data_IF_792341787952
#
_entry.id   IF_792341787952
#
_cell.length_a   1.000
_cell.length_b   1.000
_cell.length_c   1.000
_cell.angle_alpha   90.00
_cell.angle_beta   90.00
_cell.angle_gamma   90.00
#
_symmetry.space_group_name_H-M   'P 1'
#
loop_
_entity.id
_entity.type
_entity.pdbx_description
1 polymer ?
#
# COMPACT_ATOMS: atom_id res chain seq x y z
N UNK A 1 -27.75 6.66 -7.01
CA UNK A 1 -26.65 6.50 -5.89
C UNK A 1 -25.53 6.76 -6.91
N UNK A 2 -24.71 8.18 -6.00
CA UNK A 2 -23.55 8.27 -6.72
C UNK A 2 -22.65 7.65 -6.70
N UNK A 3 -21.49 7.11 -6.85
CA UNK A 3 -20.25 6.41 -7.16
C UNK A 3 -19.48 6.39 -6.31
N UNK A 4 -19.78 7.94 -5.19
CA UNK A 4 -19.08 8.18 -3.95
C UNK A 4 -19.69 7.97 -2.61
N UNK A 5 -21.15 7.35 -2.73
CA UNK A 5 -21.75 7.04 -1.63
C UNK A 5 -21.75 4.98 -1.34
N UNK A 6 -20.59 4.69 -2.24
CA UNK A 6 -20.57 3.08 -2.03
C UNK A 6 -19.63 2.79 -1.02
N UNK A 7 -20.24 1.85 -0.23
CA UNK A 7 -18.86 1.32 0.91
C UNK A 7 -18.19 0.48 -0.18
N UNK A 8 -16.59 0.46 0.54
CA UNK A 8 -15.75 -0.24 -0.41
C UNK A 8 -14.86 -1.33 0.50
N UNK A 9 -15.04 -0.89 2.04
CA UNK A 9 -14.61 -1.45 2.59
C UNK A 9 -15.73 -1.23 4.13
N UNK A 10 -16.14 -2.68 4.28
CA UNK A 10 -16.74 -2.96 5.87
C UNK A 10 -15.84 -3.73 6.51
N UNK A 11 -15.85 -3.33 8.11
CA UNK A 11 -15.07 -3.88 9.45
C UNK A 11 -16.11 -4.27 9.86
N UNK A 12 -16.42 -5.75 10.59
CA UNK A 12 -17.80 -5.95 11.01
C UNK A 12 -17.26 -6.40 12.38
N UNK A 13 -17.13 -6.20 13.87
CA UNK A 13 -17.23 -7.05 14.96
C UNK A 13 -15.64 -7.57 15.18
N UNK A 14 -14.50 -7.24 14.71
CA UNK A 14 -13.35 -7.42 14.94
C UNK A 14 -12.72 -7.40 16.29
N UNK A 15 -12.60 -8.62 16.89
CA UNK A 15 -11.76 -8.82 18.15
C UNK A 15 -10.76 -9.54 17.52
N UNK A 16 -9.37 -9.26 18.40
CA UNK A 16 -7.73 -9.80 18.00
C UNK A 16 -7.03 -9.92 19.32
N UNK A 17 -6.84 -10.81 19.83
CA UNK A 17 -5.74 -11.01 20.97
C UNK A 17 -4.77 -12.11 20.45
N UNK A 18 -3.64 -11.28 21.22
CA UNK A 18 -2.47 -11.91 21.37
C UNK A 18 -2.02 -12.30 22.97
N UNK A 19 -1.35 -13.66 22.82
CA UNK A 19 -0.72 -14.36 24.61
C UNK A 19 -1.99 -14.06 25.52
N UNK A 20 -3.44 -13.82 25.47
CA UNK A 20 -3.77 -13.37 26.35
C UNK A 20 -4.28 -11.80 26.36
N UNK A 21 -3.62 -10.63 25.41
CA UNK A 21 -3.93 -9.40 25.75
C UNK A 21 -4.64 -9.02 24.20
N UNK A 22 -5.80 -8.33 24.56
CA UNK A 22 -6.77 -7.75 23.93
C UNK A 22 -6.21 -6.72 23.22
N UNK A 23 -6.11 -7.03 21.84
CA UNK A 23 -5.22 -5.68 21.11
C UNK A 23 -7.10 -4.34 20.19
N UNK A 24 -7.67 -5.90 20.28
CA UNK A 24 -9.07 -5.40 19.41
C UNK A 24 -9.75 -5.63 19.86
N UNK A 25 -11.11 -5.11 20.05
CA UNK A 25 -12.29 -5.66 21.04
C UNK A 25 -13.77 -4.79 19.98
N UNK A 26 -14.04 -5.80 19.39
CA UNK A 26 -15.78 -5.34 18.58
C UNK A 26 -15.60 -4.68 17.93
N UNK A 27 -14.75 -4.08 17.07
CA UNK A 27 -14.03 -2.92 16.26
C UNK A 27 -14.91 -3.02 15.00
N UNK A 28 -15.74 -1.93 14.71
CA UNK A 28 -16.47 -2.12 14.08
C UNK A 28 -16.85 -0.83 12.59
N UNK A 29 -16.49 -0.51 11.78
CA UNK A 29 -16.66 1.23 10.84
C UNK A 29 -16.62 0.61 9.51
N UNK A 30 -17.24 1.47 8.60
CA UNK A 30 -17.05 1.08 7.20
C UNK A 30 -16.20 2.31 6.35
N UNK A 31 -15.66 2.08 5.18
CA UNK A 31 -15.29 3.11 4.74
C UNK A 31 -15.77 3.23 2.77
N UNK A 32 -15.84 4.23 2.39
CA UNK A 32 -16.84 4.35 0.99
C UNK A 32 -15.78 5.27 0.28
N UNK A 33 -16.28 4.62 -1.12
CA UNK A 33 -15.05 5.16 -2.19
C UNK A 33 -14.90 6.51 -2.10
N UNK A 34 -13.59 6.82 -2.51
CA UNK A 34 -12.98 8.06 -2.47
C UNK A 34 -12.70 8.75 -1.17
N UNK A 35 -13.29 8.35 -0.01
CA UNK A 35 -13.77 8.79 1.01
C UNK A 35 -11.79 8.58 1.88
N UNK A 36 -11.38 9.82 2.80
CA UNK A 36 -10.38 9.70 3.63
C UNK A 36 -10.63 9.15 4.71
N UNK A 37 -10.57 8.28 5.57
CA UNK A 37 -10.69 7.68 6.94
C UNK A 37 -9.20 7.61 8.11
N UNK A 38 -9.41 8.23 9.15
CA UNK A 38 -8.64 7.77 9.76
C UNK A 38 -8.69 7.24 10.87
N UNK A 39 -7.88 6.11 11.39
CA UNK A 39 -7.89 5.98 13.21
C UNK A 39 -7.17 6.10 13.75
N UNK A 40 -7.61 6.87 15.08
CA UNK A 40 -7.06 7.47 15.81
C UNK A 40 -7.00 7.07 17.25
N UNK A 41 -5.85 7.38 18.18
CA UNK A 41 -5.54 6.79 19.57
C UNK A 41 -4.03 6.56 19.75
N UNK A 42 -4.05 6.39 20.93
CA UNK A 42 -2.70 6.44 21.99
C UNK A 42 -1.76 5.13 21.25
N UNK A 43 -0.58 5.57 21.00
CA UNK A 43 0.27 4.53 21.02
C UNK A 43 -0.01 2.77 21.67
N UNK A 44 -0.29 1.73 20.73
CA UNK A 44 -0.91 0.81 21.68
C UNK A 44 -2.63 1.22 21.77
N UNK A 45 -2.95 1.12 20.94
CA UNK A 45 -4.78 1.26 20.96
C UNK A 45 -5.19 0.31 19.84
N UNK A 46 -4.10 -0.47 19.17
CA UNK A 46 -4.39 -1.81 18.47
C UNK A 46 -4.63 -1.23 16.46
N UNK A 47 -4.24 0.26 16.55
CA UNK A 47 -4.43 0.84 14.88
C UNK A 47 -3.30 0.25 14.05
N UNK A 48 -2.13 -0.04 14.41
CA UNK A 48 -1.33 -0.50 13.18
C UNK A 48 -1.67 -2.35 13.17
N UNK A 49 -2.51 -2.95 14.45
CA UNK A 49 -3.13 -4.45 14.51
C UNK A 49 -4.66 -4.37 13.27
N UNK A 50 -5.21 -3.15 13.46
CA UNK A 50 -6.18 -3.50 12.82
C UNK A 50 -6.03 -2.72 11.09
N UNK A 51 -4.92 -2.26 10.64
CA UNK A 51 -4.52 -2.46 8.93
C UNK A 51 -3.97 -3.76 8.94
N UNK A 52 -3.17 -4.26 9.95
CA UNK A 52 -3.11 -5.49 9.52
C UNK A 52 -4.16 -7.03 9.01
N UNK A 53 -5.25 -6.52 10.38
CA UNK A 53 -6.32 -7.34 10.18
C UNK A 53 -7.03 -7.10 8.75
N UNK A 54 -6.87 -5.82 7.93
CA UNK A 54 -6.95 -5.58 6.58
C UNK A 54 -6.60 -6.13 5.34
N UNK A 55 -4.77 -6.13 6.11
CA UNK A 55 -3.83 -6.39 4.99
C UNK A 55 -3.78 -7.70 4.99
N UNK A 56 -4.55 -8.85 5.49
CA UNK A 56 -4.80 -10.20 5.44
C UNK A 56 -3.28 -10.41 6.36
N UNK A 57 -2.42 -9.54 7.18
CA UNK A 57 -1.13 -10.03 7.86
C UNK A 57 -1.49 -10.92 9.30
N UNK A 58 -2.75 -10.62 9.93
CA UNK A 58 -3.34 -10.85 11.17
C UNK A 58 -4.65 -11.54 10.57
N UNK A 59 -4.93 -12.58 11.20
CA UNK A 59 -6.11 -13.31 10.95
C UNK A 59 -7.45 -12.85 12.59
N UNK A 60 -8.27 -11.97 12.14
CA UNK A 60 -8.72 -11.74 14.06
C UNK A 60 -9.66 -12.80 14.16
N UNK A 61 -9.89 -13.24 15.66
CA UNK A 61 -10.29 -13.90 16.09
C UNK A 61 -12.01 -14.50 16.09
N UNK A 62 -12.59 -13.09 15.84
CA UNK A 62 -13.87 -12.97 15.96
C UNK A 62 -13.97 -11.46 14.75
N UNK A 63 -15.47 -11.17 14.26
CA UNK A 63 -16.13 -10.71 13.25
C UNK A 63 -15.54 -10.55 11.75
N UNK A 64 -15.60 -10.10 10.84
CA UNK A 64 -15.60 -10.33 9.44
C UNK A 64 -15.43 -9.18 8.66
N UNK A 65 -14.41 -9.42 7.39
CA UNK A 65 -13.71 -7.63 6.69
C UNK A 65 -14.21 -8.37 5.40
N UNK A 66 -15.61 -7.23 5.10
CA UNK A 66 -16.19 -7.45 3.65
C UNK A 66 -15.20 -6.42 2.51
N UNK A 67 -15.05 -6.72 1.61
CA UNK A 67 -14.31 -5.69 0.73
C UNK A 67 -15.22 -6.13 -0.49
N UNK A 68 -15.49 -4.67 -1.34
CA UNK A 68 -16.37 -5.00 -2.37
C UNK A 68 -17.75 -5.72 -2.49
N UNK A 69 -18.05 -5.97 -1.40
CA UNK A 69 -19.63 -6.52 -1.07
C UNK A 69 -19.11 -8.22 -0.48
N UNK A 70 -17.37 -8.72 -1.06
CA UNK A 70 -17.34 -9.88 -0.34
C UNK A 70 -16.34 -10.11 0.70
N UNK A 71 -17.14 -11.11 1.61
CA UNK A 71 -16.12 -11.42 2.65
C UNK A 71 -14.59 -11.93 2.49
N UNK A 72 -14.11 -11.27 3.28
CA UNK A 72 -12.57 -11.86 3.13
C UNK A 72 -11.90 -12.71 4.03
N UNK A 73 -12.31 -14.39 3.59
CA UNK A 73 -12.13 -15.33 4.08
C UNK A 73 -10.69 -15.93 3.60
N UNK A 74 -9.53 -16.48 4.54
CA UNK A 74 -8.28 -17.06 4.07
C UNK A 74 -7.82 -16.13 3.43
N UNK A 75 -6.86 -15.17 4.02
CA UNK A 75 -6.64 -13.94 2.97
C UNK A 75 -5.29 -14.49 3.27
N UNK A 76 -4.46 -12.98 2.75
CA UNK A 76 -3.01 -13.39 3.06
C UNK A 76 -2.40 -11.80 2.24
N UNK A 77 -1.00 -11.46 2.57
CA UNK A 77 -0.94 -9.83 2.18
C UNK A 77 -1.25 -9.92 0.62
N UNK A 78 -0.19 -10.76 0.06
CA UNK A 78 -0.29 -10.85 -1.53
C UNK A 78 -1.93 -11.27 -2.34
N UNK A 79 -2.43 -11.74 -1.80
CA UNK A 79 -3.89 -11.75 -1.74
C UNK A 79 -4.43 -10.48 -1.82
N UNK A 80 -4.28 -9.84 -0.99
CA UNK A 80 -5.00 -8.53 -0.55
C UNK A 80 -4.69 -7.76 -1.48
N UNK A 81 -3.35 -7.50 -1.54
CA UNK A 81 -2.49 -6.74 -2.85
C UNK A 81 -3.06 -7.05 -4.35
N UNK A 82 -3.65 -8.41 -4.54
CA UNK A 82 -4.08 -8.32 -5.98
C UNK A 82 -5.35 -8.36 -6.11
N UNK A 83 -6.37 -8.03 -4.93
CA UNK A 83 -7.29 -7.51 -4.97
C UNK A 83 -7.68 -6.45 -4.83
N UNK A 84 -6.41 -5.29 -4.29
CA UNK A 84 -6.20 -4.09 -5.36
C UNK A 84 -6.60 -3.09 -3.36
N UNK A 85 -6.11 -3.91 -2.37
CA UNK A 85 -5.40 -3.22 -0.76
C UNK A 85 -4.07 -2.96 -0.87
N UNK A 86 -3.71 -2.17 -1.30
CA UNK A 86 -2.03 -1.74 -0.73
C UNK A 86 -1.58 -0.66 0.81
N UNK A 87 -0.63 -1.03 1.02
CA UNK A 87 -0.16 -0.49 2.22
C UNK A 87 1.16 -0.30 2.09
N UNK A 88 1.76 1.10 2.87
CA UNK A 88 2.92 1.21 3.40
C UNK A 88 3.62 0.96 3.99
N UNK A 89 4.46 0.29 4.52
CA UNK A 89 5.00 -0.20 6.20
C UNK A 89 5.60 1.20 6.65
N UNK A 90 5.38 1.06 8.02
CA UNK A 90 6.36 1.58 9.32
C UNK A 90 7.37 1.64 8.78
N UNK A 91 8.04 0.63 8.77
CA UNK A 91 9.77 0.21 8.36
C UNK A 91 9.37 -0.09 6.77
N UNK A 92 10.56 0.90 6.08
CA UNK A 92 10.46 0.97 5.14
C UNK A 92 11.02 -0.44 4.79
N UNK A 93 10.80 -0.63 3.75
CA UNK A 93 10.91 -2.42 2.97
C UNK A 93 11.65 -1.64 1.13
N UNK A 94 12.42 -1.03 1.17
CA UNK A 94 13.01 -0.23 -0.14
C UNK A 94 14.13 -0.99 -0.40
N UNK A 95 14.43 -1.55 -1.63
CA UNK A 95 15.67 -2.12 -1.91
C UNK A 95 16.85 -1.11 -2.46
N UNK A 96 17.51 -0.88 -1.39
CA UNK A 96 18.59 0.55 -1.02
C UNK A 96 19.31 0.78 -2.23
N UNK A 97 20.07 -0.35 -2.62
CA UNK A 97 20.86 -0.22 -3.93
C UNK A 97 20.20 -0.31 -5.59
N UNK A 98 18.89 -0.25 -5.78
CA UNK A 98 18.26 0.13 -6.69
C UNK A 98 17.50 1.72 -7.12
N UNK A 99 17.55 2.18 -7.84
CA UNK A 99 16.95 3.56 -8.29
C UNK A 99 15.85 3.43 -7.63
N UNK A 100 15.27 5.39 -7.24
CA UNK A 100 13.75 5.14 -7.31
C UNK A 100 12.84 4.93 -8.22
N UNK A 101 12.98 5.17 -9.35
CA UNK A 101 12.46 4.39 -10.76
C UNK A 101 11.91 2.93 -10.70
N UNK A 102 13.62 2.39 -10.28
CA UNK A 102 13.24 0.64 -9.92
C UNK A 102 12.27 -0.04 -8.88
N UNK A 103 12.91 1.17 -7.71
CA UNK A 103 12.24 0.38 -6.57
C UNK A 103 10.55 0.86 -6.42
N UNK A 104 9.88 1.80 -7.52
CA UNK A 104 7.96 2.49 -8.00
C UNK A 104 8.28 1.02 -8.64
N UNK A 105 8.42 0.73 -9.88
CA UNK A 105 8.56 -0.22 -10.65
C UNK A 105 8.06 -1.30 -9.89
N UNK A 106 8.68 -1.85 -8.99
CA UNK A 106 8.69 -2.92 -8.39
C UNK A 106 6.91 -3.33 -7.81
N UNK A 107 6.10 -2.32 -7.61
CA UNK A 107 4.76 -2.34 -7.42
C UNK A 107 4.27 -2.37 -8.58
N UNK A 108 4.16 -2.32 -10.01
CA UNK A 108 3.81 -3.21 -11.49
C UNK A 108 3.99 -4.64 -10.91
N UNK A 109 4.24 -4.72 -10.46
CA UNK A 109 4.76 -6.99 -10.97
C UNK A 109 3.47 -7.37 -11.04
N UNK A 110 2.45 -7.01 -10.04
CA UNK A 110 1.05 -7.93 -9.73
C UNK A 110 0.47 -7.17 -11.20
N UNK A 111 0.86 -6.35 -12.18
CA UNK A 111 0.15 -5.90 -13.41
C UNK A 111 1.32 -6.48 -14.66
N UNK A 112 1.85 -7.16 -14.49
CA UNK A 112 2.93 -6.99 -15.57
C UNK A 112 2.71 -8.63 -15.92
N UNK A 113 2.05 -8.97 -17.37
CA UNK A 113 1.31 -10.19 -17.46
C UNK A 113 2.22 -10.74 -18.06
N UNK A 114 3.46 -10.69 -19.37
CA UNK A 114 4.48 -10.68 -20.07
C UNK A 114 5.20 -11.80 -19.35
N UNK A 115 5.29 -13.13 -19.81
CA UNK A 115 6.13 -14.10 -19.76
C UNK A 115 7.57 -13.58 -19.32
N UNK A 116 7.85 -14.05 -18.23
CA UNK A 116 9.68 -14.25 -17.51
C UNK A 116 10.33 -14.00 -18.67
N UNK A 117 10.13 -15.09 -19.65
CA UNK A 117 11.33 -15.41 -20.50
C UNK A 117 11.53 -14.36 -21.76
N UNK A 118 10.04 -13.87 -22.00
CA UNK A 118 9.86 -12.77 -22.97
C UNK A 118 10.39 -11.46 -22.27
N UNK A 119 10.40 -11.13 -20.95
CA UNK A 119 10.52 -9.62 -20.18
C UNK A 119 12.20 -9.79 -20.43
N UNK A 120 12.88 -11.25 -19.99
CA UNK A 120 14.64 -11.29 -19.52
C UNK A 120 15.03 -10.90 -21.56
N UNK A 121 14.71 -11.45 -22.61
CA UNK A 121 14.57 -10.91 -24.10
C UNK A 121 14.38 -9.33 -24.32
N UNK A 122 13.51 -8.97 -23.54
CA UNK A 122 13.34 -7.65 -24.18
C UNK A 122 12.57 -7.70 -25.63
N UNK A 123 12.06 -8.74 -25.86
CA UNK A 123 10.95 -8.63 -27.53
C UNK A 123 9.43 -8.47 -27.37
N UNK A 124 9.13 -7.69 -28.43
CA UNK A 124 7.88 -7.65 -29.20
C UNK A 124 6.76 -7.22 -27.75
N UNK A 125 5.58 -8.14 -27.12
CA UNK A 125 4.55 -7.24 -26.30
C UNK A 125 5.39 -7.46 -24.64
N UNK A 126 6.45 -7.60 -24.69
CA UNK A 126 6.94 -7.53 -23.22
C UNK A 126 7.48 -5.84 -23.48
N UNK A 127 8.68 -5.79 -24.21
CA UNK A 127 8.73 -4.47 -24.40
C UNK A 127 7.93 -3.30 -24.55
N UNK A 128 6.79 -3.28 -25.20
CA UNK A 128 5.72 -2.21 -25.10
C UNK A 128 4.77 -1.88 -23.82
N UNK A 129 4.92 -3.50 -22.96
CA UNK A 129 4.54 -3.44 -21.76
C UNK A 129 5.11 -2.77 -20.71
N UNK A 130 6.73 -2.69 -20.76
CA UNK A 130 7.30 -2.58 -20.00
C UNK A 130 7.65 -0.62 -19.97
N UNK A 131 7.55 -0.10 -21.66
CA UNK A 131 7.16 1.35 -21.50
C UNK A 131 6.17 2.12 -20.79
N UNK A 132 4.61 0.89 -21.25
CA UNK A 132 3.94 1.28 -20.31
C UNK A 132 3.37 1.59 -18.90
N UNK A 133 4.47 0.76 -18.29
CA UNK A 133 4.42 0.45 -16.87
C UNK A 133 5.49 1.66 -16.65
N UNK A 134 6.29 2.12 -17.62
CA UNK A 134 7.43 2.91 -16.51
C UNK A 134 7.14 4.29 -17.10
N UNK A 135 6.13 4.39 -18.30
CA UNK A 135 5.30 5.98 -18.01
C UNK A 135 4.21 5.89 -17.26
N UNK A 136 3.72 5.47 -16.70
CA UNK A 136 3.06 5.27 -15.34
C UNK A 136 3.14 5.57 -14.33
N UNK A 137 4.92 5.36 -14.21
CA UNK A 137 5.36 5.17 -13.14
C UNK A 137 5.88 6.58 -12.69
N UNK A 138 6.90 6.82 -13.98
CA UNK A 138 6.97 8.30 -14.37
C UNK A 138 6.12 9.25 -13.96
N UNK A 139 4.95 9.37 -14.19
CA UNK A 139 3.50 10.07 -13.73
C UNK A 139 3.29 10.06 -12.24
N UNK A 140 3.91 9.15 -11.19
CA UNK A 140 3.77 8.57 -10.04
C UNK A 140 4.91 9.51 -9.22
N UNK A 141 6.18 9.50 -10.17
CA UNK A 141 7.33 10.42 -9.32
C UNK A 141 6.82 12.08 -9.88
N UNK A 142 6.52 12.17 -10.99
CA UNK A 142 6.09 13.46 -11.05
C UNK A 142 4.97 14.28 -10.14
N UNK A 143 4.27 12.91 -9.70
CA UNK A 143 3.01 13.61 -8.94
C UNK A 143 3.48 13.69 -7.57
N UNK A 144 4.65 13.16 -7.11
CA UNK A 144 5.34 12.76 -5.73
C UNK A 144 6.68 13.79 -5.41
N UNK A 145 7.09 14.51 -6.61
CA UNK A 145 7.78 15.81 -7.02
C UNK A 145 9.12 14.95 -6.55
N UNK A 146 9.50 13.85 -7.15
CA UNK A 146 10.82 13.52 -6.68
C UNK A 146 11.62 13.07 -7.76
N UNK A 147 11.15 13.87 -9.14
CA UNK A 147 11.82 13.83 -10.43
C UNK A 147 13.57 13.40 -10.42
N UNK A 148 13.81 14.98 -9.30
CA UNK A 148 15.15 14.89 -10.03
C UNK A 148 16.21 13.80 -9.42
N UNK A 149 15.42 12.68 -8.59
CA UNK A 149 16.08 11.87 -7.59
C UNK A 149 15.37 10.43 -8.55
N UNK A 150 15.30 10.31 -9.44
CA UNK A 150 14.77 9.28 -10.11
C UNK A 150 15.72 8.09 -10.82
N UNK A 151 17.11 8.50 -10.93
CA UNK A 151 17.87 7.61 -11.24
C UNK A 151 18.66 6.88 -9.98
N UNK A 152 18.46 8.00 -8.73
CA UNK A 152 19.19 7.91 -7.67
C UNK A 152 18.98 6.31 -6.78
N UNK A 153 19.71 5.90 -6.15
CA UNK A 153 19.72 4.96 -5.45
C UNK A 153 19.37 5.32 -4.26
N UNK A 154 18.04 4.56 -3.78
CA UNK A 154 17.18 4.96 -2.41
C UNK A 154 17.83 4.75 -1.19
N UNK A 155 18.68 3.63 -1.24
CA UNK A 155 19.08 3.92 0.01
C UNK A 155 20.66 5.24 0.61
N UNK A 156 20.59 6.03 -0.83
CA UNK A 156 21.33 7.63 -0.72
C UNK A 156 20.55 8.78 -0.12
N UNK A 157 19.21 8.54 -0.25
CA UNK A 157 18.25 9.50 0.04
C UNK A 157 17.73 9.91 1.53
N UNK A 158 17.65 10.88 2.08
CA UNK A 158 16.97 11.58 3.46
C UNK A 158 16.21 10.61 3.29
N UNK A 159 15.60 10.35 4.39
CA UNK A 159 14.29 9.70 5.15
C UNK A 159 13.02 10.15 4.32
N UNK A 160 12.96 11.17 4.61
CA UNK A 160 11.33 12.16 3.98
C UNK A 160 11.42 11.31 2.27
N UNK A 161 12.35 11.38 1.43
CA UNK A 161 12.40 11.15 -0.18
C UNK A 161 11.96 9.67 0.06
N UNK A 162 12.73 9.05 1.03
CA UNK A 162 12.52 7.21 0.89
C UNK A 162 10.80 6.87 1.13
N UNK A 163 10.25 7.45 2.18
CA UNK A 163 8.67 7.48 2.40
C UNK A 163 7.67 8.08 1.48
N UNK A 164 8.92 9.21 -0.22
CA UNK A 164 7.76 9.13 -0.81
C UNK A 164 7.91 8.01 -2.00
N UNK A 165 9.36 7.52 -1.60
CA UNK A 165 9.32 6.29 -3.17
C UNK A 165 8.29 5.19 -2.51
N UNK A 166 8.41 5.00 -1.22
CA UNK A 166 7.37 3.69 -0.57
C UNK A 166 6.06 3.90 -0.58
N UNK A 167 5.78 5.35 -1.05
CA UNK A 167 4.13 5.71 -0.97
C UNK A 167 4.02 5.18 -2.69
N UNK A 168 5.30 6.00 -3.20
CA UNK A 168 5.31 5.63 -5.07
C UNK A 168 4.85 4.50 -5.34
N UNK A 169 5.49 3.14 -4.69
CA UNK A 169 5.67 2.39 -4.86
C UNK A 169 4.03 1.10 -4.79
N UNK A 170 3.48 2.01 -3.68
CA UNK A 170 2.33 1.44 -3.21
C UNK A 170 1.20 2.18 -4.24
N UNK A 171 1.15 3.35 -4.55
CA UNK A 171 0.24 3.78 -5.47
C UNK A 171 0.86 3.31 -6.87
N UNK A 172 1.86 2.59 -6.90
CA UNK A 172 2.52 1.60 -8.61
C UNK A 172 1.14 0.65 -8.88
N UNK A 173 0.74 0.32 -7.68
CA UNK A 173 -0.22 -1.43 -7.65
C UNK A 173 -1.54 -1.05 -8.50
N UNK A 174 -1.73 0.41 -8.34
CA UNK A 174 -3.14 0.89 -8.80
C UNK A 174 -4.31 0.83 -7.41
N UNK A 175 -4.02 0.81 -6.36
CA UNK A 175 -4.99 0.56 -5.42
C UNK A 175 -6.40 1.06 -5.65
N UNK A 176 -7.33 0.10 -4.97
CA UNK A 176 -8.16 0.70 -4.74
C UNK A 176 -8.62 1.47 -3.18
N UNK A 177 -7.88 0.74 -2.54
CA UNK A 177 -7.84 1.21 -1.42
C UNK A 177 -5.90 1.35 -0.88
N UNK A 178 -5.65 2.27 -0.33
CA UNK A 178 -4.37 2.68 0.39
C UNK A 178 -4.24 2.72 2.25
N UNK A 179 -3.87 1.98 2.81
CA UNK A 179 -3.48 1.62 3.89
C UNK A 179 -1.75 2.94 4.46
N UNK A 180 -1.94 3.53 4.95
CA UNK A 180 -0.86 4.63 5.34
C UNK A 180 -0.59 4.45 7.11
N UNK A 181 0.19 3.52 7.35
CA UNK A 181 0.84 3.41 8.82
C UNK A 181 1.72 4.48 9.40
N UNK A 182 1.21 5.53 10.19
CA UNK A 182 2.21 6.65 10.42
C UNK A 182 2.65 7.06 9.09
N UNK A 183 2.45 7.43 8.56
CA UNK A 183 3.34 8.27 6.84
C UNK A 183 4.34 9.34 7.03
N UNK A 184 3.71 10.07 8.46
CA UNK A 184 4.47 11.22 8.89
C UNK A 184 5.56 10.78 9.87
N UNK A 185 5.58 9.85 10.41
CA UNK A 185 6.77 9.57 11.37
C UNK A 185 8.15 9.21 10.95
N UNK A 186 9.05 10.40 11.82
CA UNK A 186 10.68 10.09 11.32
C UNK A 186 10.61 11.34 10.81
N UNK A 187 9.71 11.84 10.12
CA UNK A 187 10.05 13.20 9.06
C UNK A 187 10.59 14.51 10.05
N UNK A 188 11.62 15.39 9.35
CA UNK A 188 11.97 16.67 10.17
C UNK A 188 10.39 16.88 9.92
N UNK A 189 10.23 18.55 10.84
CA UNK A 189 9.74 19.64 10.80
C UNK A 189 9.26 20.45 8.93
N UNK A 190 10.50 20.28 8.71
CA UNK A 190 10.86 20.98 6.82
C UNK A 190 9.92 19.98 5.68
N UNK A 191 10.13 18.73 6.04
CA UNK A 191 10.08 17.66 5.14
C UNK A 191 8.19 17.17 5.30
N UNK A 192 8.01 17.79 6.78
CA UNK A 192 6.49 17.52 6.63
C UNK A 192 5.51 18.80 5.84
N UNK A 193 5.98 19.82 5.52
CA UNK A 193 4.97 20.50 4.95
C UNK A 193 4.91 20.92 3.74
N UNK A 194 5.96 19.83 2.82
CA UNK A 194 6.01 19.58 1.03
C UNK A 194 5.27 18.36 1.19
#
# INVERSE_FOLDING_TARGET
MTQADEIILEVKGISLSFGGIQALSNISFDVRRKEIRAIIGPNGAGKSSMLNCINGAYKPQEGQIIFEGAVLSDVNPHKMASLGIARTFQHLALFKGMSVLDNIMTGRSLKIKSNLFLQALRIGPAEREEIVHREFVENIIDFLGIQQYRNTPVGTLPYGLQKRVDLGRALAMEPKILLLDEPMAGMNVEEKQD
#
